data_IF_860655226968
#
_entry.id   IF_860655226968
#
_cell.length_a   1.000
_cell.length_b   1.000
_cell.length_c   1.000
_cell.angle_alpha   90.00
_cell.angle_beta   90.00
_cell.angle_gamma   90.00
#
_symmetry.space_group_name_H-M   'P 1'
#
loop_
_entity.id
_entity.type
_entity.pdbx_description
1 polymer ?
#
# COMPACT_ATOMS: atom_id res chain seq x y z
N UNK A 1 -35.36 20.95 -23.01
CA UNK A 1 -36.58 20.33 -24.03
C UNK A 1 -36.12 21.29 -25.04
N UNK A 2 -35.47 21.01 -26.58
CA UNK A 2 -35.04 19.47 -27.45
C UNK A 2 -33.41 19.30 -27.47
N UNK A 3 -33.41 17.41 -27.59
CA UNK A 3 -33.12 17.04 -28.74
C UNK A 3 -32.27 17.09 -30.02
N UNK A 4 -31.36 16.20 -30.09
CA UNK A 4 -30.67 15.90 -31.06
C UNK A 4 -31.23 15.63 -32.26
N UNK A 5 -29.88 16.56 -33.64
CA UNK A 5 -29.54 15.74 -34.85
C UNK A 5 -29.24 16.88 -35.82
N UNK A 6 -28.51 16.65 -36.72
CA UNK A 6 -27.25 15.50 -37.25
C UNK A 6 -26.44 16.05 -37.51
N UNK A 7 -25.28 15.18 -38.44
CA UNK A 7 -24.37 15.34 -39.42
C UNK A 7 -22.73 13.97 -39.44
N UNK A 8 -23.43 13.34 -40.07
CA UNK A 8 -21.97 12.16 -40.68
C UNK A 8 -21.58 13.00 -41.73
N UNK A 9 -20.53 13.32 -41.66
CA UNK A 9 -19.33 13.33 -42.61
C UNK A 9 -18.06 12.41 -43.13
N UNK A 10 -18.12 11.39 -43.83
CA UNK A 10 -17.18 10.72 -44.08
C UNK A 10 -15.67 11.01 -44.33
N UNK A 11 -14.85 9.87 -44.41
CA UNK A 11 -13.35 10.00 -43.94
C UNK A 11 -12.71 10.96 -45.26
N UNK A 12 -11.17 11.78 -44.23
CA UNK A 12 -10.52 11.95 -45.11
C UNK A 12 -8.99 11.42 -44.21
N UNK A 13 -8.54 10.39 -45.17
CA UNK A 13 -7.17 10.00 -44.49
C UNK A 13 -6.11 10.70 -44.45
N UNK A 14 -5.56 11.30 -43.61
CA UNK A 14 -4.42 12.29 -44.13
C UNK A 14 -3.13 11.96 -42.85
N UNK A 15 -2.17 11.29 -43.35
CA UNK A 15 -1.04 11.36 -42.58
C UNK A 15 -0.11 12.33 -42.18
N UNK A 16 -0.49 12.88 -40.71
CA UNK A 16 -0.24 14.04 -40.00
C UNK A 16 0.61 13.69 -39.21
N UNK A 17 2.34 13.61 -39.78
CA UNK A 17 3.51 13.72 -38.87
C UNK A 17 3.32 14.88 -37.39
N UNK A 18 2.38 14.67 -36.69
CA UNK A 18 2.52 15.62 -35.19
C UNK A 18 3.81 15.88 -35.13
N UNK A 19 3.76 16.97 -34.64
CA UNK A 19 5.14 18.10 -34.44
C UNK A 19 5.48 17.17 -32.62
N UNK A 20 6.68 17.10 -32.58
CA UNK A 20 7.04 16.66 -31.26
C UNK A 20 6.80 17.09 -30.13
N UNK A 21 6.34 18.51 -29.82
CA UNK A 21 5.67 18.95 -29.36
C UNK A 21 4.54 19.10 -28.29
N UNK A 22 3.73 18.67 -29.73
CA UNK A 22 2.40 18.30 -29.64
C UNK A 22 1.75 17.18 -28.85
N UNK A 23 2.52 15.95 -29.24
CA UNK A 23 3.07 14.79 -28.36
C UNK A 23 3.25 15.00 -26.70
N UNK A 24 4.05 15.78 -26.62
CA UNK A 24 4.51 16.26 -25.16
C UNK A 24 3.19 16.99 -24.65
N UNK A 25 2.87 17.87 -25.00
CA UNK A 25 0.98 18.33 -24.52
C UNK A 25 0.10 17.62 -24.43
N UNK A 26 0.13 16.42 -25.06
CA UNK A 26 -0.72 15.41 -25.22
C UNK A 26 -0.33 14.59 -23.89
N UNK A 27 0.80 13.93 -23.63
CA UNK A 27 1.42 13.10 -22.56
C UNK A 27 0.93 13.88 -21.16
N UNK A 28 1.17 15.42 -21.58
CA UNK A 28 0.86 16.48 -20.15
C UNK A 28 -0.07 16.52 -19.57
N UNK A 29 -1.16 16.19 -20.75
CA UNK A 29 -2.73 16.41 -20.03
C UNK A 29 -3.19 15.15 -19.79
N UNK A 30 -2.02 13.94 -19.92
CA UNK A 30 -3.02 12.81 -19.33
C UNK A 30 -2.54 12.46 -18.21
N UNK A 31 -1.30 13.49 -17.36
CA UNK A 31 -0.69 13.92 -16.38
C UNK A 31 -1.59 15.11 -15.31
N UNK A 32 -2.54 15.50 -15.94
CA UNK A 32 -3.41 16.68 -15.12
C UNK A 32 -4.95 16.13 -14.96
N UNK A 33 -4.93 14.85 -14.29
CA UNK A 33 -5.94 14.67 -13.69
C UNK A 33 -5.48 14.70 -12.66
N UNK A 34 -7.24 15.30 -11.64
CA UNK A 34 -6.44 15.14 -10.36
C UNK A 34 -7.00 13.80 -10.19
N UNK A 35 -5.89 13.28 -9.67
CA UNK A 35 -6.01 11.86 -9.06
C UNK A 35 -6.77 11.63 -7.95
N UNK A 36 -8.06 11.76 -7.56
CA UNK A 36 -8.28 11.33 -6.29
C UNK A 36 -7.97 10.05 -6.21
N UNK A 37 -6.77 10.02 -5.29
CA UNK A 37 -6.06 8.91 -4.86
C UNK A 37 -7.21 8.66 -3.73
N UNK A 38 -8.21 7.54 -3.67
CA UNK A 38 -8.78 7.34 -2.86
C UNK A 38 -8.26 6.48 -1.44
N UNK A 39 -7.89 7.48 -0.65
CA UNK A 39 -7.35 7.11 0.56
C UNK A 39 -6.41 5.53 0.93
N UNK A 40 -5.14 6.36 1.42
CA UNK A 40 -3.77 5.68 2.07
C UNK A 40 -3.55 5.90 2.82
N UNK A 41 -4.10 6.66 4.03
CA UNK A 41 -3.61 7.40 4.76
C UNK A 41 -3.05 6.89 6.31
N UNK A 42 -2.49 5.89 6.29
CA UNK A 42 -1.98 4.87 7.67
C UNK A 42 -1.16 4.30 6.86
N UNK A 43 -0.57 3.59 5.37
CA UNK A 43 0.25 2.87 4.92
C UNK A 43 1.50 3.99 4.53
N UNK A 44 1.50 5.58 5.00
CA UNK A 44 2.77 6.33 4.02
C UNK A 44 3.88 5.89 5.02
N UNK A 45 3.49 6.22 6.83
CA UNK A 45 4.60 6.24 7.36
C UNK A 45 4.85 4.51 7.55
N UNK A 46 4.11 3.43 7.15
CA UNK A 46 4.55 2.13 7.31
C UNK A 46 5.52 1.74 6.21
N UNK A 47 4.86 2.31 4.98
CA UNK A 47 6.27 2.57 3.76
C UNK A 47 7.51 3.36 4.06
N UNK A 48 6.99 4.47 4.59
CA UNK A 48 8.09 5.14 5.14
C UNK A 48 9.50 4.36 6.09
N UNK A 49 9.15 3.64 7.06
CA UNK A 49 9.68 2.87 8.20
C UNK A 49 10.17 1.39 7.69
N UNK A 50 9.77 1.09 6.55
CA UNK A 50 10.37 0.15 5.85
C UNK A 50 10.83 0.30 5.11
N UNK A 51 11.22 1.07 3.93
CA UNK A 51 12.09 1.68 3.31
C UNK A 51 13.29 2.07 3.78
N UNK A 52 13.01 2.80 4.79
CA UNK A 52 14.26 3.11 6.05
C UNK A 52 14.86 1.40 6.64
N UNK A 53 13.90 0.89 6.99
CA UNK A 53 14.64 -0.40 7.77
C UNK A 53 15.06 -1.64 6.93
N UNK A 54 14.89 -1.73 6.25
CA UNK A 54 15.19 -2.89 4.66
C UNK A 54 15.55 -2.03 3.35
N UNK A 55 15.70 -1.15 3.01
CA UNK A 55 15.79 -0.43 1.97
C UNK A 55 15.09 -1.48 0.59
N UNK A 56 13.88 -2.11 0.67
CA UNK A 56 13.08 -2.41 0.18
C UNK A 56 12.40 -1.68 -0.75
N UNK A 57 11.75 -2.03 -2.04
CA UNK A 57 10.67 -0.90 -2.49
C UNK A 57 9.93 -1.33 -1.70
N UNK A 58 8.69 -0.41 -0.97
CA UNK A 58 7.77 -0.61 0.03
C UNK A 58 6.17 -1.08 -0.96
N UNK A 59 6.02 -0.65 -2.30
CA UNK A 59 5.30 -1.52 -2.91
C UNK A 59 5.57 -2.69 -3.45
N UNK A 60 6.39 -3.44 -3.42
CA UNK A 60 6.63 -4.58 -3.48
C UNK A 60 5.44 -5.82 -2.02
N UNK A 61 5.49 -5.15 -1.08
CA UNK A 61 4.66 -5.40 -0.32
C UNK A 61 2.55 -5.05 -0.01
N UNK A 62 2.34 -4.15 -1.25
CA UNK A 62 1.10 -3.13 -0.95
C UNK A 62 -0.05 -5.01 -1.64
N UNK A 63 0.67 -5.95 -2.28
CA UNK A 63 0.14 -7.10 -2.59
C UNK A 63 1.24 -7.97 -2.55
N UNK A 64 1.15 -8.73 -1.50
CA UNK A 64 2.33 -9.74 -1.07
C UNK A 64 1.57 -10.81 -0.59
N UNK A 65 1.47 -12.04 -1.04
CA UNK A 65 1.33 -12.92 -0.29
C UNK A 65 -0.28 -13.51 0.05
N UNK A 66 -0.72 -13.65 0.89
CA UNK A 66 -2.40 -13.87 1.57
C UNK A 66 -2.43 -12.89 2.52
N UNK A 67 -2.06 -11.86 2.66
CA UNK A 67 -1.78 -11.12 3.99
C UNK A 67 -1.08 -9.64 4.09
N UNK A 68 -0.46 -9.59 3.03
CA UNK A 68 0.48 -8.26 2.80
C UNK A 68 -0.49 -7.67 1.52
N UNK A 69 -1.47 -6.45 2.49
CA UNK A 69 -2.57 -5.65 1.27
C UNK A 69 -3.54 -5.50 2.28
N UNK A 70 -4.84 -5.13 1.16
CA UNK A 70 -5.62 -4.85 1.81
C UNK A 70 -6.79 -6.07 1.98
N UNK A 71 -7.21 -6.92 3.30
CA UNK A 71 -7.44 -7.87 3.59
C UNK A 71 -6.99 -8.69 4.18
N UNK A 72 -7.16 -9.97 4.79
CA UNK A 72 -6.56 -11.35 4.52
C UNK A 72 -6.75 -12.48 4.84
N UNK A 73 -6.51 -13.74 4.67
CA UNK A 73 -7.33 -15.46 4.36
C UNK A 73 -6.16 -16.04 4.51
N UNK A 74 -6.73 -17.41 5.11
CA UNK A 74 -6.49 -18.42 5.13
C UNK A 74 -4.71 -18.60 5.65
N UNK A 75 -3.68 -19.49 5.24
CA UNK A 75 -2.61 -19.43 5.69
C UNK A 75 -1.51 -18.61 4.79
N UNK A 76 -0.85 -17.82 5.59
CA UNK A 76 0.49 -17.02 4.69
C UNK A 76 1.78 -17.77 4.14
N UNK A 77 1.95 -17.56 3.17
CA UNK A 77 2.73 -18.29 2.52
C UNK A 77 4.08 -18.21 2.49
N UNK A 78 4.87 -17.27 3.34
CA UNK A 78 6.35 -17.57 4.02
C UNK A 78 6.24 -16.75 5.10
N UNK A 79 7.66 -16.31 5.41
CA UNK A 79 8.02 -15.58 6.77
C UNK A 79 7.55 -14.17 6.74
N UNK A 80 7.47 -13.41 4.86
CA UNK A 80 7.39 -12.31 4.75
C UNK A 80 5.86 -12.01 4.81
N UNK A 81 5.10 -13.15 4.42
CA UNK A 81 3.37 -13.04 4.87
C UNK A 81 3.24 -12.93 5.92
N UNK A 82 4.05 -13.77 6.99
CA UNK A 82 3.95 -14.01 8.57
C UNK A 82 3.88 -12.55 8.79
N UNK A 83 4.89 -11.86 8.59
CA UNK A 83 4.93 -10.25 9.14
C UNK A 83 3.60 -9.53 8.96
N UNK A 84 2.89 -9.54 7.86
CA UNK A 84 1.77 -9.33 7.28
C UNK A 84 0.64 -9.49 8.37
N UNK A 85 0.85 -10.96 8.45
CA UNK A 85 -0.57 -11.65 9.35
C UNK A 85 -0.29 -10.83 10.88
N UNK A 86 0.78 -10.84 11.27
CA UNK A 86 1.22 -10.02 12.68
C UNK A 86 1.27 -8.44 12.96
N UNK A 87 1.39 -7.93 11.69
CA UNK A 87 0.89 -6.56 11.42
C UNK A 87 -0.43 -6.21 11.61
N UNK A 88 -1.35 -6.85 10.80
CA UNK A 88 -2.87 -7.08 10.82
C UNK A 88 -3.46 -7.37 12.40
N UNK A 89 -3.20 -8.38 12.78
CA UNK A 89 -3.29 -8.68 14.19
C UNK A 89 -3.19 -7.39 15.40
N UNK A 90 -1.97 -6.51 14.89
CA UNK A 90 -1.68 -5.45 15.60
C UNK A 90 -2.82 -4.40 15.23
N UNK A 91 -2.74 -4.37 14.10
CA UNK A 91 -3.78 -3.24 13.53
C UNK A 91 -5.32 -3.33 13.77
N UNK A 92 -5.81 -4.95 13.92
CA UNK A 92 -6.98 -5.29 14.69
C UNK A 92 -7.29 -4.88 16.32
N UNK A 93 -6.04 -4.78 16.99
CA UNK A 93 -6.36 -4.53 18.30
C UNK A 93 -6.17 -2.99 18.29
N UNK A 94 -5.43 -2.64 17.64
CA UNK A 94 -5.30 -1.07 17.70
C UNK A 94 -6.49 -0.69 17.50
N UNK A 95 -7.94 -1.19 16.30
CA UNK A 95 -9.04 -0.42 15.87
C UNK A 95 -9.74 -0.69 17.67
N UNK A 96 -9.73 -2.48 17.76
CA UNK A 96 -9.93 -2.65 19.31
C UNK A 96 -10.34 -1.59 20.19
N UNK A 97 -8.92 -1.04 20.34
CA UNK A 97 -8.50 0.06 21.61
C UNK A 97 -8.92 1.52 20.86
N UNK A 98 -10.04 1.33 19.95
CA UNK A 98 -10.74 3.00 19.51
C UNK A 98 -9.53 3.86 18.69
N UNK A 99 -8.47 3.23 18.46
CA UNK A 99 -7.35 3.87 17.23
C UNK A 99 -7.70 3.79 15.84
N UNK A 100 -7.49 4.72 14.75
CA UNK A 100 -7.30 4.11 13.37
C UNK A 100 -5.73 3.99 12.68
N UNK A 101 -5.20 2.61 12.82
CA UNK A 101 -4.18 2.66 12.34
C UNK A 101 -4.31 2.95 11.03
N UNK A 102 -4.98 2.76 10.00
CA UNK A 102 -5.25 3.44 8.83
C UNK A 102 -5.27 5.04 8.22
N UNK A 103 -5.38 5.91 9.06
CA UNK A 103 -5.68 7.03 9.31
C UNK A 103 -4.79 7.99 10.08
N UNK A 104 -4.65 7.38 11.42
CA UNK A 104 -3.98 8.10 12.61
C UNK A 104 -2.46 8.15 12.08
N UNK A 105 -1.77 9.47 12.57
CA UNK A 105 -0.49 10.04 11.54
C UNK A 105 0.47 9.70 12.92
N UNK A 106 1.32 9.49 13.01
CA UNK A 106 2.65 9.31 13.91
C UNK A 106 3.54 10.09 13.61
N UNK A 107 4.65 10.87 14.29
CA UNK A 107 5.98 11.16 13.81
C UNK A 107 7.33 10.43 14.32
N UNK A 108 7.71 10.11 12.56
CA UNK A 108 8.99 9.17 13.14
C UNK A 108 10.00 9.67 12.41
N UNK A 109 10.99 9.45 12.53
CA UNK A 109 12.65 9.58 11.54
C UNK A 109 13.28 8.53 11.43
N UNK A 110 13.94 8.76 9.71
CA UNK A 110 15.10 7.93 10.00
C UNK A 110 16.75 8.10 10.41
N UNK A 111 17.17 7.29 11.15
CA UNK A 111 18.67 7.92 11.12
C UNK A 111 19.74 6.45 11.20
N UNK A 112 20.54 6.26 10.37
CA UNK A 112 21.43 5.24 10.08
C UNK A 112 20.73 4.33 9.52
N UNK A 113 19.62 3.70 8.78
CA UNK A 113 18.46 3.17 9.14
C UNK A 113 17.43 2.52 9.79
N UNK A 114 17.69 3.17 10.64
CA UNK A 114 16.79 2.98 12.24
C UNK A 114 16.10 3.81 12.04
N UNK A 115 14.66 3.62 12.39
CA UNK A 115 13.38 4.33 12.79
C UNK A 115 13.18 4.32 13.95
N UNK A 116 13.25 5.86 14.19
CA UNK A 116 13.31 6.67 15.39
C UNK A 116 12.04 7.49 15.97
N UNK A 117 11.12 7.01 17.10
CA UNK A 117 9.54 7.67 16.86
C UNK A 117 9.41 8.57 17.64
N UNK A 118 8.55 9.99 17.68
CA UNK A 118 8.50 10.84 18.59
C UNK A 118 7.00 10.44 18.89
N UNK A 119 6.79 10.00 20.20
CA UNK A 119 5.45 9.44 20.20
C UNK A 119 5.15 10.52 21.49
N UNK A 120 3.31 11.41 21.31
CA UNK A 120 2.86 11.88 21.93
C UNK A 120 1.71 11.39 22.55
N UNK A 121 0.64 10.78 21.45
CA UNK A 121 -0.42 10.44 22.23
C UNK A 121 -0.58 8.71 22.28
N UNK A 122 -1.75 7.95 22.80
CA UNK A 122 -2.08 6.58 23.13
C UNK A 122 -1.89 5.69 21.97
N UNK A 123 -2.91 6.16 21.18
CA UNK A 123 -2.61 6.10 19.43
C UNK A 123 -1.83 5.71 18.36
N UNK A 124 -1.08 6.67 18.66
CA UNK A 124 0.48 7.27 18.26
C UNK A 124 1.13 6.04 18.66
N UNK A 125 1.38 5.77 19.73
CA UNK A 125 1.88 4.28 20.40
C UNK A 125 2.01 3.50 20.26
N UNK A 126 0.44 2.93 20.04
CA UNK A 126 0.12 1.57 19.53
C UNK A 126 0.53 1.35 18.23
N UNK A 127 -0.26 2.41 17.58
CA UNK A 127 0.53 1.76 15.56
C UNK A 127 1.76 2.34 15.31
N UNK A 128 2.65 2.90 16.10
CA UNK A 128 4.02 3.02 15.90
C UNK A 128 4.61 1.93 16.50
N UNK A 129 3.98 1.58 17.51
CA UNK A 129 4.51 -0.05 17.85
C UNK A 129 4.49 -1.08 16.76
N UNK A 130 3.54 -1.18 16.20
CA UNK A 130 2.69 -2.44 15.19
C UNK A 130 3.92 -2.40 14.68
N UNK A 131 3.93 -0.69 13.39
CA UNK A 131 4.52 -0.85 12.26
C UNK A 131 6.09 -0.82 12.66
N UNK A 132 6.83 -0.74 14.05
CA UNK A 132 8.41 -0.66 14.24
C UNK A 132 8.36 -2.45 14.59
N UNK A 133 7.49 -3.08 14.91
CA UNK A 133 7.83 -4.78 14.50
C UNK A 133 7.66 -5.17 13.25
N UNK A 134 6.56 -4.51 12.78
CA UNK A 134 6.87 -4.96 11.33
C UNK A 134 7.78 -4.97 10.16
N UNK A 135 8.06 -3.54 10.53
CA UNK A 135 9.49 -2.94 10.16
C UNK A 135 10.49 -3.95 10.39
N UNK A 136 11.01 -4.37 11.83
CA UNK A 136 11.58 -4.97 11.91
C UNK A 136 11.31 -6.36 11.34
N UNK A 137 10.53 -7.19 11.50
CA UNK A 137 9.79 -8.53 10.37
C UNK A 137 10.71 -8.65 9.31
N UNK A 138 10.04 -7.45 8.37
CA UNK A 138 10.79 -7.41 7.05
C UNK A 138 11.92 -7.28 6.77
N UNK A 139 12.79 -6.90 8.08
CA UNK A 139 13.75 -6.64 7.57
C UNK A 139 14.88 -7.97 7.61
N UNK A 140 14.39 -8.59 8.48
CA UNK A 140 15.12 -9.89 8.00
C UNK A 140 14.15 -11.27 7.99
N UNK A 141 13.12 -11.09 7.59
CA UNK A 141 12.26 -12.09 6.29
C UNK A 141 12.89 -12.09 4.90
N UNK A 142 13.52 -13.21 4.53
CA UNK A 142 13.41 -13.52 2.99
C UNK A 142 12.25 -13.41 1.98
N UNK A 143 12.72 -12.31 1.18
CA UNK A 143 11.64 -11.79 -0.08
C UNK A 143 11.80 -12.56 -1.25
N UNK A 144 10.90 -13.10 -1.48
CA UNK A 144 10.57 -14.26 -2.36
C UNK A 144 9.70 -13.51 -3.56
N UNK A 145 9.98 -13.59 -4.53
CA UNK A 145 9.53 -12.40 -5.77
C UNK A 145 8.27 -13.59 -6.42
N UNK A 146 8.01 -14.58 -6.24
CA UNK A 146 6.78 -15.84 -6.93
C UNK A 146 5.35 -15.53 -6.05
N UNK A 147 5.76 -14.51 -4.73
CA UNK A 147 4.29 -14.09 -4.46
C UNK A 147 3.81 -12.39 -4.05
N UNK A 148 4.77 -11.61 -4.84
CA UNK A 148 4.10 -10.74 -5.42
C UNK A 148 2.83 -10.80 -6.63
N UNK A 149 1.80 -10.28 -6.14
CA UNK A 149 0.63 -10.15 -6.98
C UNK A 149 0.24 -11.59 -6.74
N UNK A 150 0.28 -12.03 -5.91
CA UNK A 150 -0.17 -13.17 -5.40
C UNK A 150 -1.66 -13.34 -5.36
N UNK A 151 -2.42 -14.03 -6.14
CA UNK A 151 -3.93 -14.43 -6.51
C UNK A 151 -4.80 -14.70 -4.85
N UNK A 152 -5.60 -13.61 -4.39
CA UNK A 152 -6.11 -14.03 -3.14
C UNK A 152 -7.09 -15.26 -3.26
N UNK A 153 -7.62 -15.93 -4.67
CA UNK A 153 -8.43 -16.95 -4.56
C UNK A 153 -7.21 -18.31 -4.87
N UNK A 154 -6.38 -18.20 -4.08
CA UNK A 154 -5.16 -19.06 -3.88
C UNK A 154 -4.74 -19.29 -2.43
N UNK A 155 -5.63 -18.19 -1.55
CA UNK A 155 -5.30 -18.32 -0.46
C UNK A 155 -6.35 -19.19 0.45
N UNK A 156 -6.26 -19.71 1.17
CA UNK A 156 -6.59 -21.17 2.08
C UNK A 156 -8.02 -20.57 2.65
N UNK A 157 -8.88 -21.24 3.39
CA UNK A 157 -9.79 -21.13 4.23
C UNK A 157 -9.59 -21.23 6.02
N UNK A 158 -8.25 -21.62 5.85
CA UNK A 158 -7.79 -21.65 7.42
C UNK A 158 -7.37 -20.97 7.78
N UNK A 159 -7.39 -20.19 9.22
CA UNK A 159 -7.27 -18.97 9.30
C UNK A 159 -5.89 -19.39 10.74
N UNK A 160 -4.55 -18.22 10.77
CA UNK A 160 -3.93 -18.54 11.82
C UNK A 160 -4.87 -17.83 12.82
N UNK A 161 -4.71 -17.35 14.17
CA UNK A 161 -4.76 -17.21 15.50
C UNK A 161 -3.66 -16.10 15.29
N UNK A 162 -4.74 -14.76 15.98
CA UNK A 162 -3.68 -13.60 16.24
C UNK A 162 -3.30 -14.34 17.54
N UNK A 163 -1.84 -14.13 17.79
CA UNK A 163 -1.38 -14.46 18.91
C UNK A 163 -0.43 -12.94 19.64
N UNK A 164 -1.11 -11.93 19.66
CA UNK A 164 -0.96 -10.57 20.15
C UNK A 164 -1.00 -10.92 21.63
N UNK A 165 0.10 -11.29 22.54
CA UNK A 165 0.23 -11.25 23.89
C UNK A 165 0.85 -9.57 24.45
N UNK A 166 -0.05 -9.13 25.36
CA UNK A 166 0.16 -8.22 25.97
C UNK A 166 1.57 -8.59 26.82
#
# INVERSE_FOLDING_TARGET
>A
MPEVACRTISAATQEHHLPRQLIVRYLAQMFRGSHTCSKMHGLIELYGTLKCGTNRFPLAYVSYGCYCGPGGRGWPKDETDWCCHRHDCCYDFAQQQGCHPITDRYKWTCQDNTVIYAVLDRCQNIICQCDKEASQCWRFAPFNKRYIFWPNYLCGRIYPLCGYRN
#
